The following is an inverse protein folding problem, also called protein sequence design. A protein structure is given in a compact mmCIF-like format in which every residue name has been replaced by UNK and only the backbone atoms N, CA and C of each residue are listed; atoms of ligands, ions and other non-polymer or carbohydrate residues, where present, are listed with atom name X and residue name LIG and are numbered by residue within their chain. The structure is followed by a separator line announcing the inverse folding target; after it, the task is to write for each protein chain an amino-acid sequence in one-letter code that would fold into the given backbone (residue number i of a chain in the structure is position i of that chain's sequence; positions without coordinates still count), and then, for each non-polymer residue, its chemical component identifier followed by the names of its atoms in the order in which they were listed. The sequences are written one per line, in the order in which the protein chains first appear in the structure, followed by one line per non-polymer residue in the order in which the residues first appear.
data_IF_571776296391
#
_entry.id   IF_571776296391
#
_cell.length_a   1.000
_cell.length_b   1.000
_cell.length_c   1.000
_cell.angle_alpha   90.00
_cell.angle_beta   90.00
_cell.angle_gamma   90.00
#
_symmetry.space_group_name_H-M   'P 1'
#
loop_
_entity.id
_entity.type
_entity.pdbx_description
1 polymer ?
#
# COMPACT_ATOMS: atom_id res chain seq x y z
N UNK A 1 -7.63 18.27 -8.03
CA UNK A 1 -8.12 17.87 -9.50
C UNK A 1 -8.08 16.19 -9.89
N UNK A 2 -8.25 15.38 -9.63
CA UNK A 2 -8.21 13.71 -9.85
C UNK A 2 -9.14 13.66 -9.51
N UNK A 3 -10.37 13.29 -10.03
CA UNK A 3 -11.83 12.58 -9.23
C UNK A 3 -12.29 11.73 -10.27
N UNK A 4 -11.85 11.67 -11.34
CA UNK A 4 -12.17 10.64 -12.87
C UNK A 4 -10.97 10.44 -12.97
N UNK A 5 -10.08 9.71 -12.05
CA UNK A 5 -9.01 8.86 -12.84
C UNK A 5 -9.26 7.49 -12.68
N UNK A 6 -10.07 6.87 -12.62
CA UNK A 6 -10.66 5.36 -12.49
C UNK A 6 -9.28 4.20 -12.17
N UNK A 7 -8.89 4.56 -11.01
CA UNK A 7 -7.85 3.97 -10.41
C UNK A 7 -6.41 4.39 -11.08
N UNK A 8 -5.95 4.59 -12.08
CA UNK A 8 -5.08 5.26 -12.57
C UNK A 8 -4.53 6.30 -11.90
N UNK A 9 -3.46 5.93 -11.67
CA UNK A 9 -2.22 6.97 -11.04
C UNK A 9 -0.58 6.59 -11.14
N UNK A 10 -0.06 7.58 -11.58
CA UNK A 10 1.31 7.00 -12.45
C UNK A 10 2.33 9.17 -12.01
N UNK A 11 3.40 8.88 -11.13
CA UNK A 11 4.40 9.79 -11.28
C UNK A 11 4.81 9.90 -12.68
N UNK A 12 4.95 10.71 -13.19
CA UNK A 12 5.63 10.79 -14.08
C UNK A 12 6.49 12.39 -14.23
N UNK A 13 7.95 12.34 -13.77
CA UNK A 13 8.79 13.20 -13.34
C UNK A 13 9.50 13.10 -15.06
N UNK A 14 10.00 12.15 -15.71
CA UNK A 14 10.51 12.43 -16.87
C UNK A 14 9.87 12.04 -18.03
N UNK A 15 10.20 12.42 -19.31
CA UNK A 15 9.95 12.37 -20.67
C UNK A 15 9.82 10.43 -20.91
N UNK A 16 10.90 9.70 -20.50
CA UNK A 16 11.26 8.55 -20.41
C UNK A 16 10.39 7.72 -19.62
N UNK A 17 9.96 8.31 -18.53
CA UNK A 17 8.66 7.70 -17.64
C UNK A 17 7.73 7.80 -18.47
N UNK A 18 7.34 8.76 -19.21
CA UNK A 18 6.35 8.90 -19.74
C UNK A 18 6.02 8.39 -20.94
N UNK A 19 7.26 8.04 -21.53
CA UNK A 19 7.08 6.72 -23.19
C UNK A 19 7.10 5.71 -22.54
N UNK A 20 7.48 5.13 -21.39
CA UNK A 20 7.33 3.08 -20.60
C UNK A 20 6.05 3.28 -20.38
N UNK A 21 5.67 4.53 -19.87
CA UNK A 21 4.13 4.33 -19.31
C UNK A 21 3.09 4.40 -20.24
N UNK A 22 3.41 5.36 -21.42
CA UNK A 22 2.19 5.08 -22.59
C UNK A 22 2.31 4.72 -23.55
N UNK A 23 3.27 3.76 -23.77
CA UNK A 23 4.04 3.56 -25.33
C UNK A 23 4.19 1.96 -24.90
N UNK A 24 5.13 1.72 -23.91
CA UNK A 24 5.16 -0.17 -23.92
C UNK A 24 4.52 -0.33 -22.84
N UNK A 25 4.32 0.09 -21.43
CA UNK A 25 3.61 -0.57 -20.72
C UNK A 25 1.71 -0.72 -20.78
N UNK A 26 1.42 0.35 -21.39
CA UNK A 26 0.21 0.59 -22.12
C UNK A 26 -0.55 -0.51 -22.59
N UNK A 27 0.39 -0.63 -23.88
CA UNK A 27 -0.43 -1.78 -24.73
C UNK A 27 -0.40 -3.11 -24.35
N UNK A 28 0.38 -3.77 -23.66
CA UNK A 28 0.64 -4.64 -22.86
C UNK A 28 -0.79 -5.15 -21.86
N UNK A 29 -1.16 -4.11 -20.83
CA UNK A 29 -1.89 -4.16 -19.85
C UNK A 29 -3.62 -3.72 -20.37
N UNK A 30 -3.84 -3.47 -21.56
CA UNK A 30 -5.41 -3.72 -22.51
C UNK A 30 -5.79 -4.69 -22.31
N UNK A 31 -5.84 -5.96 -22.08
CA UNK A 31 -6.48 -7.25 -21.34
C UNK A 31 -6.98 -6.72 -20.09
N UNK A 32 -8.09 -6.15 -20.03
CA UNK A 32 -9.15 -5.90 -18.61
C UNK A 32 -9.50 -7.51 -18.25
N UNK A 33 -9.28 -8.38 -16.95
CA UNK A 33 -9.67 -9.31 -16.80
C UNK A 33 -10.37 -9.16 -15.69
N UNK A 34 -11.02 -7.94 -15.03
CA UNK A 34 -12.26 -7.84 -14.09
C UNK A 34 -12.31 -6.33 -14.22
N UNK A 35 -13.73 -6.31 -14.09
CA UNK A 35 -14.64 -5.24 -14.62
C UNK A 35 -15.06 -4.72 -12.70
N UNK A 36 -15.19 -3.37 -12.62
CA UNK A 36 -15.83 -2.99 -11.58
C UNK A 36 -15.10 -3.97 -10.35
N UNK A 37 -14.20 -3.99 -10.44
CA UNK A 37 -13.41 -4.52 -9.12
C UNK A 37 -13.29 -3.70 -7.86
N UNK A 38 -13.66 -4.58 -6.49
CA UNK A 38 -14.15 -3.77 -5.43
C UNK A 38 -13.31 -4.62 -4.16
N UNK A 39 -12.69 -3.84 -3.57
CA UNK A 39 -11.78 -4.56 -2.32
C UNK A 39 -12.35 -3.60 -0.89
N UNK A 40 -12.52 -4.99 0.03
CA UNK A 40 -13.49 -4.37 1.07
C UNK A 40 -12.47 -5.00 2.21
N UNK A 41 -12.28 -4.01 3.25
CA UNK A 41 -11.58 -5.25 4.59
C UNK A 41 -12.60 -5.12 5.95
N UNK A 42 -12.62 -5.77 6.05
CA UNK A 42 -13.98 -6.50 7.37
C UNK A 42 -12.98 -6.63 8.47
N UNK A 43 -12.74 -5.89 9.62
CA UNK A 43 -11.70 -5.86 10.24
C UNK A 43 -12.71 -6.59 12.11
N UNK A 44 -11.95 -7.97 12.64
CA UNK A 44 -12.75 -8.06 13.80
C UNK A 44 -12.68 -7.68 15.06
N UNK A 45 -13.66 -6.67 15.47
CA UNK A 45 -13.97 -5.70 16.46
C UNK A 45 -13.46 -6.40 17.93
N UNK A 46 -13.16 -7.80 17.81
CA UNK A 46 -12.89 -8.50 19.07
C UNK A 46 -11.38 -8.44 18.88
N UNK A 47 -10.98 -8.32 18.01
CA UNK A 47 -9.42 -8.27 18.26
C UNK A 47 -8.76 -6.70 17.76
N UNK A 48 -9.07 -5.96 16.74
CA UNK A 48 -8.81 -4.80 16.12
C UNK A 48 -9.82 -3.99 16.55
N UNK A 49 -8.99 -3.16 17.70
CA UNK A 49 -9.71 -1.49 18.43
C UNK A 49 -10.00 0.10 18.15
N UNK A 50 -8.81 -0.37 16.22
CA UNK A 50 -9.28 1.10 16.24
C UNK A 50 -8.03 0.66 14.36
N UNK A 51 -8.53 1.25 13.31
CA UNK A 51 -7.42 0.94 11.86
C UNK A 51 -7.54 2.25 10.96
N UNK A 52 -6.60 2.57 10.10
CA UNK A 52 -6.73 2.87 9.41
C UNK A 52 -5.86 2.99 8.25
N UNK A 53 -6.15 3.22 6.67
CA UNK A 53 -5.74 3.52 5.62
C UNK A 53 -4.60 4.18 4.97
N UNK A 54 -3.76 4.00 5.02
CA UNK A 54 -2.33 4.53 4.76
C UNK A 54 -2.47 4.90 3.26
N UNK A 55 -2.56 6.56 2.95
CA UNK A 55 -1.84 6.45 1.36
C UNK A 55 -3.37 6.86 0.16
N UNK A 56 -4.40 5.78 1.08
CA UNK A 56 -5.77 5.77 0.10
C UNK A 56 -7.03 6.34 0.56
N UNK A 57 -6.56 7.47 1.51
CA UNK A 57 -7.34 8.14 2.65
C UNK A 57 -8.62 8.51 1.75
N UNK A 58 -8.34 9.09 -0.07
CA UNK A 58 -9.87 10.04 -0.46
C UNK A 58 -10.24 8.87 -1.38
N UNK A 59 -10.59 7.31 -0.97
CA UNK A 59 -10.83 6.67 -1.93
C UNK A 59 -12.21 5.71 -0.73
N UNK A 60 -12.04 5.70 0.24
CA UNK A 60 -12.89 5.06 1.20
C UNK A 60 -14.45 5.31 0.63
N UNK A 61 -14.79 4.26 0.54
CA UNK A 61 -15.97 3.41 0.06
C UNK A 61 -16.55 3.18 1.36
N UNK A 62 -17.92 3.97 1.41
CA UNK A 62 -18.94 3.61 2.85
C UNK A 62 -19.22 1.91 2.46
N UNK A 63 -19.01 1.44 3.55
CA UNK A 63 -19.20 -0.26 3.99
C UNK A 63 -20.78 -0.29 2.89
N UNK A 64 -21.85 0.63 3.40
CA UNK A 64 -23.30 0.65 2.35
C UNK A 64 -23.27 0.36 1.29
N UNK A 65 -22.24 0.53 0.29
CA UNK A 65 -21.85 0.66 -0.93
C UNK A 65 -21.19 -0.01 -1.70
N UNK A 66 -19.79 -0.95 -0.60
CA UNK A 66 -20.03 -2.09 -0.97
C UNK A 66 -20.38 -3.02 -1.76
N UNK A 67 -21.40 -3.18 -1.76
CA UNK A 67 -22.39 -4.35 -2.71
C UNK A 67 -23.74 -3.73 -3.38
N UNK A 68 -23.11 -2.32 -3.29
CA UNK A 68 -24.18 -1.26 -4.57
C UNK A 68 -23.51 -1.34 -6.07
N UNK A 69 -23.82 -2.53 -6.73
CA UNK A 69 -23.50 -2.60 -8.19
C UNK A 69 -23.77 -1.09 -9.27
N UNK A 70 -24.49 -0.21 -8.68
CA UNK A 70 -24.63 1.12 -9.12
C UNK A 70 -23.47 2.02 -8.73
N UNK A 71 -22.73 1.35 -7.58
CA UNK A 71 -21.13 2.34 -7.34
C UNK A 71 -19.63 1.98 -8.15
N UNK A 72 -19.84 2.71 -8.92
CA UNK A 72 -18.51 2.76 -10.12
C UNK A 72 -17.43 2.58 -9.05
N UNK A 73 -16.56 1.22 -9.74
CA UNK A 73 -15.25 1.01 -9.18
C UNK A 73 -14.25 0.80 -9.92
N UNK A 74 -12.65 0.44 -9.59
CA UNK A 74 -12.17 0.34 -10.54
C UNK A 74 -11.55 -0.65 -11.38
N UNK A 75 -11.01 -0.19 -12.78
CA UNK A 75 -10.95 -1.41 -13.96
C UNK A 75 -9.28 -2.00 -12.96
N UNK A 76 -9.69 -3.14 -13.05
CA UNK A 76 -7.98 -4.33 -12.66
C UNK A 76 -7.62 -4.78 -14.16
N UNK A 77 -6.56 -4.41 -14.71
CA UNK A 77 -5.55 -4.88 -16.13
C UNK A 77 -4.71 -5.95 -15.77
N UNK A 78 -4.99 -7.04 -16.51
CA UNK A 78 -3.91 -7.83 -16.57
C UNK A 78 -2.22 -7.81 -16.02
N UNK A 79 -1.95 -8.11 -15.11
CA UNK A 79 -0.78 -7.58 -14.55
C UNK A 79 -0.47 -6.21 -13.18
N UNK A 80 -1.90 -6.12 -13.24
CA UNK A 80 -1.89 -4.74 -11.94
C UNK A 80 -1.94 -5.47 -10.74
N UNK A 81 -1.26 -4.87 -9.53
CA UNK A 81 -0.94 -5.07 -8.20
C UNK A 81 -1.56 -4.20 -7.51
N UNK A 82 -2.56 -4.05 -6.45
CA UNK A 82 -2.87 -3.17 -6.02
C UNK A 82 -2.25 -3.04 -4.56
N UNK A 83 -1.80 -2.42 -3.69
CA UNK A 83 -1.20 -2.69 -2.43
C UNK A 83 -2.15 -1.54 -1.48
N UNK A 84 -2.56 -2.37 -0.71
CA UNK A 84 -3.17 -1.33 0.16
C UNK A 84 -2.83 -1.81 2.02
N UNK A 85 -2.13 -0.82 2.63
CA UNK A 85 -1.46 -0.57 4.07
C UNK A 85 -2.35 -0.12 4.59
N UNK A 86 -2.46 -0.61 5.91
CA UNK A 86 -3.45 -0.29 7.01
C UNK A 86 -2.46 -0.65 8.56
N UNK A 87 -2.67 0.45 8.83
CA UNK A 87 -2.20 0.72 10.57
C UNK A 87 -3.48 0.13 11.09
N UNK A 88 -3.21 -0.67 12.14
CA UNK A 88 -4.27 -1.60 13.44
C UNK A 88 -3.86 -1.56 14.56
N UNK A 89 -4.89 -1.05 15.50
CA UNK A 89 -4.25 -1.44 16.97
C UNK A 89 -5.02 -2.36 17.10
N UNK A 90 -4.29 -3.59 17.89
CA UNK A 90 -4.99 -3.95 18.23
C UNK A 90 -6.19 -4.19 20.12
N UNK A 91 -6.31 -5.17 20.49
CA UNK A 91 -7.31 -4.91 21.47
C UNK A 91 -6.37 -6.03 22.86
N UNK A 92 -6.08 -5.27 23.96
CA UNK A 92 -5.30 -5.74 24.62
C UNK A 92 -4.78 -7.60 24.55
N UNK A 93 -3.46 -7.85 25.29
CA UNK A 93 -2.98 -9.14 25.60
C UNK A 93 -3.99 -10.16 25.84
N UNK A 94 -4.59 -10.89 24.84
CA UNK A 94 -5.83 -11.49 25.13
C UNK A 94 -6.50 -11.70 23.96
N UNK A 95 -6.74 -10.55 22.93
CA UNK A 95 -7.25 -10.45 21.88
C UNK A 95 -7.03 -11.86 20.84
N UNK A 96 -5.90 -12.04 20.49
CA UNK A 96 -5.21 -12.85 19.66
C UNK A 96 -5.14 -14.44 20.46
N UNK A 97 -6.05 -15.12 20.31
CA UNK A 97 -5.84 -16.52 20.77
C UNK A 97 -5.11 -17.94 20.55
N UNK A 98 -4.05 -17.33 19.71
CA UNK A 98 -3.48 -18.24 18.58
C UNK A 98 -3.27 -17.70 17.26
N UNK A 99 -2.57 -18.76 16.88
CA UNK A 99 -2.40 -18.75 15.38
C UNK A 99 -3.26 -18.23 14.13
N UNK A 100 -4.74 -19.28 14.36
CA UNK A 100 -5.70 -19.10 13.60
C UNK A 100 -6.76 -18.21 14.40
N UNK A 101 -6.46 -16.99 15.47
CA UNK A 101 -6.83 -15.81 15.33
C UNK A 101 -7.57 -14.93 13.89
N UNK A 102 -8.41 -14.80 13.37
CA UNK A 102 -8.82 -13.49 12.24
C UNK A 102 -8.81 -12.69 13.04
N UNK A 103 -8.08 -11.87 12.15
CA UNK A 103 -7.61 -10.22 12.15
C UNK A 103 -8.51 -9.25 11.95
N UNK A 104 -8.72 -9.49 10.37
CA UNK A 104 -9.71 -9.29 9.36
C UNK A 104 -9.90 -10.17 8.13
N UNK A 105 -11.22 -10.11 7.48
CA UNK A 105 -11.32 -10.71 6.08
C UNK A 105 -11.32 -9.43 5.55
N UNK A 106 -10.73 -9.92 3.95
CA UNK A 106 -10.69 -9.34 2.77
C UNK A 106 -11.29 -9.57 1.88
N UNK A 107 -12.56 -9.37 1.25
CA UNK A 107 -14.01 -9.32 0.24
C UNK A 107 -13.05 -8.74 -0.85
N UNK A 108 -12.94 -9.60 -1.79
CA UNK A 108 -12.58 -9.12 -3.62
C UNK A 108 -14.25 -9.12 -4.17
N UNK A 109 -14.62 -8.93 -4.63
CA UNK A 109 -16.13 -8.75 -5.99
C UNK A 109 -14.96 -8.23 -6.98
N UNK A 110 -15.96 -8.69 -8.10
CA UNK A 110 -15.25 -8.40 -9.67
C UNK A 110 -16.82 -8.85 -10.30
N UNK A 111 -16.84 -8.14 -11.81
CA UNK A 111 -17.74 -8.55 -12.54
C UNK A 111 -16.35 -9.40 -14.10
N UNK A 112 -17.13 -11.01 -13.99
CA UNK A 112 -16.20 -11.59 -15.34
C UNK A 112 -16.67 -11.06 -16.29
N UNK A 113 -15.74 -10.49 -17.22
CA UNK A 113 -15.68 -9.91 -19.03
C UNK A 113 -16.40 -11.29 -19.73
N UNK A 114 -16.47 -12.53 -19.72
CA UNK A 114 -16.55 -13.44 -20.56
C UNK A 114 -18.24 -13.66 -20.06
N UNK A 115 -18.78 -13.79 -18.66
CA UNK A 115 -20.24 -13.97 -18.56
C UNK A 115 -21.03 -13.04 -18.05
N UNK A 116 -20.02 -11.85 -17.34
CA UNK A 116 -21.34 -10.89 -16.71
C UNK A 116 -21.49 -10.91 -15.68
N UNK A 117 -21.15 -11.81 -14.97
CA UNK A 117 -21.38 -12.78 -13.63
C UNK A 117 -20.46 -11.84 -12.67
N UNK A 118 -20.90 -11.20 -11.51
CA UNK A 118 -20.45 -10.93 -10.83
C UNK A 118 -20.07 -11.58 -9.22
N UNK A 119 -18.52 -12.22 -9.26
CA UNK A 119 -17.87 -13.04 -8.47
C UNK A 119 -17.40 -12.19 -7.09
N UNK A 120 -17.71 -12.53 -5.79
CA UNK A 120 -16.69 -12.53 -4.63
C UNK A 120 -16.19 -13.33 -4.33
N UNK A 121 -14.87 -13.16 -4.06
CA UNK A 121 -14.37 -14.30 -2.79
C UNK A 121 -13.42 -13.51 -1.70
N UNK A 122 -13.37 -14.54 -0.59
CA UNK A 122 -13.07 -13.99 1.11
C UNK A 122 -11.97 -14.57 0.63
N UNK A 123 -10.51 -13.87 1.96
CA UNK A 123 -9.55 -14.37 2.69
C UNK A 123 -9.51 -13.52 3.69
N UNK A 124 -9.39 -14.77 4.40
CA UNK A 124 -9.45 -14.44 6.10
C UNK A 124 -7.93 -13.85 6.23
N UNK A 125 -7.59 -12.92 7.11
CA UNK A 125 -5.93 -12.52 7.35
C UNK A 125 -6.01 -13.48 9.06
N UNK A 126 -5.38 -14.14 9.42
CA UNK A 126 -5.15 -14.83 10.49
C UNK A 126 -3.91 -14.24 11.28
N UNK A 127 -4.17 -14.28 12.51
CA UNK A 127 -2.13 -14.06 13.47
C UNK A 127 -0.95 -14.38 13.02
N UNK A 128 -1.30 -15.39 12.22
CA UNK A 128 -0.28 -16.14 11.78
C UNK A 128 0.78 -15.68 10.79
N UNK A 129 0.10 -15.08 9.98
CA UNK A 129 0.07 -13.97 8.95
C UNK A 129 1.11 -12.88 9.31
N UNK A 130 1.08 -12.70 10.44
CA UNK A 130 1.69 -11.67 11.36
C UNK A 130 3.58 -11.88 11.63
N UNK A 131 4.37 -11.20 11.61
CA UNK A 131 5.62 -11.01 11.81
C UNK A 131 5.86 -10.72 13.46
N UNK A 132 6.37 -11.28 14.20
CA UNK A 132 7.17 -10.56 15.59
C UNK A 132 7.78 -9.41 15.65
N UNK A 133 8.57 -9.19 14.62
CA UNK A 133 9.16 -7.87 14.42
C UNK A 133 9.22 -7.50 13.10
N UNK A 134 9.23 -6.52 12.51
CA UNK A 134 9.45 -5.86 11.19
C UNK A 134 10.59 -6.55 10.49
N UNK A 135 10.95 -6.40 10.81
CA UNK A 135 12.36 -7.05 10.47
C UNK A 135 12.56 -8.31 9.34
N UNK A 136 11.31 -9.14 10.34
CA UNK A 136 11.02 -10.76 9.98
C UNK A 136 10.38 -10.90 9.12
N UNK A 137 9.16 -9.99 8.45
CA UNK A 137 8.25 -9.16 7.36
C UNK A 137 9.38 -9.89 5.87
N UNK A 138 8.74 -10.07 5.28
CA UNK A 138 9.00 -9.93 3.50
C UNK A 138 9.77 -8.94 3.20
N UNK A 139 10.74 -8.47 2.46
CA UNK A 139 11.40 -7.21 1.92
C UNK A 139 10.32 -6.33 1.38
N UNK A 140 9.29 -6.72 0.64
CA UNK A 140 8.21 -5.87 -0.52
C UNK A 140 7.60 -5.42 0.82
N UNK A 141 7.07 -6.10 1.66
CA UNK A 141 6.07 -5.57 2.80
C UNK A 141 7.43 -4.64 4.02
N UNK A 142 8.53 -4.74 3.87
CA UNK A 142 9.38 -3.39 4.31
C UNK A 142 9.44 -2.37 3.76
N UNK A 143 9.68 -2.58 2.61
CA UNK A 143 10.19 -1.47 1.52
C UNK A 143 8.44 -0.50 1.63
N UNK A 144 7.21 -1.24 1.52
CA UNK A 144 5.65 -0.87 1.56
C UNK A 144 5.59 -0.09 2.87
N UNK A 145 6.00 -0.24 3.74
CA UNK A 145 5.48 0.33 4.63
C UNK A 145 6.77 1.64 4.94
N UNK A 146 8.23 1.27 4.48
CA UNK A 146 9.14 2.30 4.73
C UNK A 146 8.75 3.66 3.54
N UNK A 147 8.21 3.12 2.69
CA UNK A 147 7.65 4.10 2.11
C UNK A 147 6.38 5.21 2.11
N UNK A 148 5.63 4.35 2.86
CA UNK A 148 4.57 4.77 3.48
C UNK A 148 5.09 5.84 4.67
N UNK A 149 6.02 5.35 5.93
CA UNK A 149 6.51 5.86 6.57
C UNK A 149 7.04 7.06 5.93
N UNK A 150 7.54 7.41 4.96
CA UNK A 150 8.34 8.35 4.44
C UNK A 150 7.66 9.42 3.95
N UNK A 151 5.85 8.84 3.39
CA UNK A 151 4.89 9.80 3.00
C UNK A 151 4.03 10.67 4.30
N UNK A 152 4.32 9.94 5.41
CA UNK A 152 3.73 10.52 6.59
C UNK A 152 4.76 11.42 6.99
N UNK A 153 6.04 11.32 7.30
CA UNK A 153 6.69 12.50 7.45
C UNK A 153 6.65 13.37 6.87
N UNK A 154 6.87 13.11 5.64
CA UNK A 154 6.45 14.54 4.76
C UNK A 154 4.82 15.50 4.52
N UNK A 155 4.46 14.62 5.25
CA UNK A 155 3.08 15.33 5.28
C UNK A 155 2.73 15.84 6.53
N UNK A 156 3.82 16.06 7.77
CA UNK A 156 3.39 15.91 8.55
C UNK A 156 2.31 15.69 9.58
N UNK A 157 1.72 14.53 9.24
CA UNK A 157 1.31 13.28 9.99
C UNK A 157 1.10 13.07 11.13
N UNK A 158 0.07 13.46 12.22
CA UNK A 158 -0.02 13.41 13.48
C UNK A 158 0.18 11.57 14.62
N UNK A 159 0.87 10.76 13.53
CA UNK A 159 0.97 9.70 14.00
C UNK A 159 1.81 9.97 15.30
N UNK A 160 1.28 8.81 16.22
CA UNK A 160 1.35 9.21 17.51
C UNK A 160 2.69 8.08 17.62
N UNK A 161 4.03 7.36 16.87
CA UNK A 161 5.03 7.06 16.99
C UNK A 161 5.80 7.90 16.15
N UNK A 162 7.07 8.44 16.91
CA UNK A 162 7.70 9.49 16.21
C UNK A 162 8.73 9.43 15.03
N UNK A 163 8.15 8.91 14.04
CA UNK A 163 9.27 8.16 13.18
C UNK A 163 9.89 9.80 12.39
N UNK A 164 10.69 10.08 12.04
CA UNK A 164 11.71 10.90 11.78
C UNK A 164 12.39 10.39 10.30
N UNK A 165 12.80 11.16 9.60
CA UNK A 165 13.16 10.82 8.05
C UNK A 165 14.84 10.33 8.13
N UNK A 166 15.45 10.56 10.09
CA UNK A 166 16.70 9.84 9.90
C UNK A 166 16.31 8.20 10.12
N UNK A 167 15.19 7.79 10.88
CA UNK A 167 14.84 6.13 11.23
C UNK A 167 14.25 5.72 9.74
N UNK A 168 13.58 6.58 8.79
CA UNK A 168 13.34 6.00 7.73
C UNK A 168 14.75 5.83 6.53
N UNK A 169 15.35 6.41 7.00
CA UNK A 169 16.62 6.67 5.58
C UNK A 169 17.66 5.27 6.18
N UNK A 170 17.75 4.78 7.36
CA UNK A 170 18.07 3.73 8.24
C UNK A 170 17.60 3.25 7.47
N UNK A 171 16.28 2.80 7.83
CA UNK A 171 15.59 1.21 7.31
C UNK A 171 15.44 1.46 5.48
N UNK A 172 15.56 2.32 4.81
CA UNK A 172 15.61 2.37 3.18
C UNK A 172 16.94 1.60 2.75
N UNK A 173 17.71 2.17 3.62
CA UNK A 173 18.83 1.91 3.41
C UNK A 173 19.59 0.17 3.78
N UNK A 174 19.13 0.04 5.37
CA UNK A 174 19.17 -1.64 4.97
C UNK A 174 18.41 -2.50 4.12
N UNK A 175 17.05 -2.25 3.65
CA UNK A 175 16.14 -2.59 2.23
C UNK A 175 17.19 -2.76 1.30
N UNK A 176 17.28 -1.85 1.04
CA UNK A 176 18.53 -1.62 -0.34
C UNK A 176 19.46 -2.19 -0.55
N UNK A 177 20.13 -2.77 0.65
CA UNK A 177 21.18 -3.50 0.36
C UNK A 177 20.28 -4.86 0.37
N UNK A 178 19.55 -5.62 1.68
CA UNK A 178 18.92 -6.84 1.58
C UNK A 178 18.37 -7.30 0.24
N UNK A 179 17.49 -6.03 -0.51
CA UNK A 179 17.02 -6.56 -1.83
C UNK A 179 18.17 -6.59 -3.18
N UNK A 180 19.09 -6.19 -3.18
CA UNK A 180 20.77 -6.24 -3.64
C UNK A 180 21.03 -7.49 -3.88
N UNK A 181 20.81 -7.90 -2.30
CA UNK A 181 21.71 -9.44 -1.96
C UNK A 181 20.74 -10.89 -2.03
N UNK A 182 19.84 -10.29 -2.41
CA UNK A 182 18.58 -11.53 -2.99
C UNK A 182 18.03 -11.16 -3.82
N UNK A 183 17.76 -10.19 -4.28
CA UNK A 183 16.99 -9.89 -6.02
C UNK A 183 18.16 -9.68 -7.07
N UNK A 184 19.43 -8.85 -6.71
CA UNK A 184 19.98 -7.96 -7.71
C UNK A 184 19.46 -7.15 -7.20
N UNK A 185 20.33 -5.18 -7.56
CA UNK A 185 20.41 -4.20 -7.39
C UNK A 185 18.88 -3.66 -8.45
N UNK A 186 18.44 -2.87 -7.51
CA UNK A 186 16.77 -2.26 -8.19
C UNK A 186 17.26 -0.77 -7.92
N UNK A 187 16.93 0.06 -8.98
CA UNK A 187 16.97 1.12 -9.13
C UNK A 187 15.88 2.29 -8.34
N UNK A 188 15.27 1.12 -8.64
CA UNK A 188 13.83 2.30 -7.91
C UNK A 188 13.72 2.74 -6.61
N UNK A 189 14.37 1.44 -6.11
CA UNK A 189 14.99 1.29 -4.33
C UNK A 189 15.89 2.39 -4.67
N UNK A 190 17.42 2.16 -5.08
CA UNK A 190 18.12 3.14 -4.85
C UNK A 190 17.96 4.61 -4.88
N UNK A 191 17.17 5.17 -5.86
CA UNK A 191 16.64 6.41 -5.82
C UNK A 191 15.67 6.90 -4.78
N UNK A 192 14.86 5.97 -4.58
CA UNK A 192 13.67 5.69 -3.21
C UNK A 192 14.92 6.43 -1.98
N UNK A 193 16.22 5.56 -1.70
CA UNK A 193 17.39 5.80 -0.93
C UNK A 193 17.91 7.07 -1.02
N UNK A 194 18.26 7.69 -2.32
CA UNK A 194 18.57 9.07 -2.43
C UNK A 194 17.79 10.17 -2.09
N UNK A 195 16.80 10.14 -2.55
CA UNK A 195 15.08 10.67 -2.28
C UNK A 195 14.95 11.22 -0.73
N UNK A 196 14.87 9.75 0.48
CA UNK A 196 14.89 9.92 1.90
C UNK A 196 15.98 11.18 1.75
N UNK A 197 17.23 10.62 1.81
CA UNK A 197 18.83 11.22 1.83
C UNK A 197 18.02 12.89 1.89
N UNK A 198 17.90 13.15 0.42
CA UNK A 198 17.87 14.54 0.32
C UNK A 198 16.72 15.58 0.92
N UNK A 199 15.66 14.68 1.52
CA UNK A 199 14.40 15.48 2.35
C UNK A 199 15.33 15.43 3.69
N UNK A 200 15.96 14.56 4.42
CA UNK A 200 16.79 14.27 5.50
C UNK A 200 17.36 15.87 5.92
N UNK A 201 18.60 15.79 4.40
CA UNK A 201 19.42 17.21 4.81
C UNK A 201 18.53 18.54 4.75
N UNK A 202 17.53 18.70 3.73
CA UNK A 202 16.97 19.80 3.70
C UNK A 202 15.95 20.55 5.44
N UNK A 203 15.93 18.92 6.01
CA UNK A 203 14.85 19.34 7.21
C UNK A 203 16.76 20.03 8.15
N UNK A 204 17.47 19.13 7.93
CA UNK A 204 18.29 19.40 9.08
C UNK A 204 19.27 21.04 8.48
N UNK A 205 19.09 21.52 7.56
CA UNK A 205 19.76 22.58 6.77
C UNK A 205 18.81 23.86 7.45
N UNK A 206 17.33 23.13 7.55
CA UNK A 206 16.59 24.64 8.30
C UNK A 206 16.51 24.43 9.68
N UNK A 207 16.85 23.41 10.42
CA UNK A 207 16.76 23.36 11.81
C UNK A 207 18.49 24.53 12.07
N UNK A 208 19.36 24.55 11.44
CA UNK A 208 20.29 25.32 11.58
C UNK A 208 20.32 26.92 11.02
N UNK A 209 19.41 27.30 10.48
CA UNK A 209 19.09 28.67 10.13
C UNK A 209 18.66 29.63 10.68
N UNK A 210 18.17 28.97 11.84
CA UNK A 210 17.32 30.21 13.22
C UNK A 210 18.87 30.78 14.13
#
# INVERSE_FOLDING_TARGET
LANDGDGFYAYVDTLDEAHKLFVEDLTSTLQTIAKDAKVQVDFNADVVSAYRLIGYENRDVADDDFRNDAVDAGEIGAGHSVTALYEVVLNDAGAVNGADTTLATVHLRWADLASGEVLETEQALTADATAADFTATDAGFQLAATVAAYGEVLRHSEAGYAINLTDVLVEAQRIDQLLTTSQGANADVTEFVDLVWRAEQLTASQAYGQ
#
